data_IF_539933594827
#
_entry.id   IF_539933594827
#
_cell.length_a   1.000
_cell.length_b   1.000
_cell.length_c   1.000
_cell.angle_alpha   90.00
_cell.angle_beta   90.00
_cell.angle_gamma   90.00
#
_symmetry.space_group_name_H-M   'P 1'
#
loop_
_entity.id
_entity.type
_entity.pdbx_description
1 polymer ?
#
# COMPACT_ATOMS: atom_id res chain seq x y z
N UNK A 1 1.91 4.12 -16.37
CA UNK A 1 1.76 3.34 -15.04
C UNK A 1 2.22 1.96 -14.43
N UNK A 2 2.45 1.56 -13.50
CA UNK A 2 2.62 0.21 -13.05
C UNK A 2 1.63 -0.58 -12.73
N UNK A 3 1.74 -1.65 -13.01
CA UNK A 3 0.45 -2.92 -13.39
C UNK A 3 0.05 -3.01 -11.93
N UNK A 4 0.82 -2.99 -10.62
CA UNK A 4 0.05 -2.85 -9.66
C UNK A 4 -0.63 -1.97 -9.42
N UNK A 5 -0.09 -0.87 -9.45
CA UNK A 5 -1.13 0.64 -8.80
C UNK A 5 -2.51 1.00 -9.39
N UNK A 6 -2.65 0.09 -11.07
CA UNK A 6 -4.10 0.30 -11.13
C UNK A 6 -5.14 -0.07 -10.36
N UNK A 7 -5.23 -0.85 -9.73
CA UNK A 7 -5.94 -1.17 -8.32
C UNK A 7 -6.49 -0.12 -7.41
N UNK A 8 -5.34 1.15 -7.26
CA UNK A 8 -5.27 2.30 -5.90
C UNK A 8 -5.19 3.57 -6.86
N UNK A 9 -6.08 3.33 -8.40
CA UNK A 9 -6.36 4.82 -8.94
C UNK A 9 -6.67 5.93 -8.32
N UNK A 10 -8.28 5.38 -7.68
CA UNK A 10 -9.14 6.27 -6.93
C UNK A 10 -8.42 6.54 -5.63
N UNK A 11 -7.82 6.39 -5.04
CA UNK A 11 -7.22 6.04 -3.97
C UNK A 11 -5.92 7.13 -3.80
N UNK A 12 -5.61 7.66 -4.86
CA UNK A 12 -4.55 8.60 -4.95
C UNK A 12 -4.80 10.12 -5.50
N UNK A 13 -5.66 10.34 -5.62
CA UNK A 13 -6.36 11.51 -5.92
C UNK A 13 -6.79 12.53 -4.10
N UNK A 14 -5.41 13.48 -4.54
CA UNK A 14 -6.05 14.29 -3.48
C UNK A 14 -6.99 15.18 -2.97
N UNK A 15 -8.18 14.79 -3.64
CA UNK A 15 -9.09 15.32 -3.27
C UNK A 15 -9.99 14.30 -3.54
N UNK A 16 -10.01 13.44 -3.39
CA UNK A 16 -11.00 11.85 -2.98
C UNK A 16 -11.71 12.15 -2.05
N UNK A 17 -11.47 13.33 -1.18
CA UNK A 17 -12.44 13.49 0.09
C UNK A 17 -13.62 14.72 -0.10
N UNK A 18 -13.68 15.10 -1.42
CA UNK A 18 -14.15 16.32 -2.27
C UNK A 18 -14.97 16.02 -3.33
N UNK A 19 -14.20 15.27 -3.64
CA UNK A 19 -14.41 14.83 -5.67
C UNK A 19 -15.54 13.55 -5.43
N UNK A 20 -16.58 13.56 -5.86
CA UNK A 20 -17.45 12.48 -6.09
C UNK A 20 -17.50 11.66 -6.82
N UNK A 21 -17.40 12.57 -8.14
CA UNK A 21 -17.09 11.90 -9.43
C UNK A 21 -15.91 10.84 -10.03
N UNK A 22 -16.19 9.79 -9.93
CA UNK A 22 -14.96 8.41 -10.27
C UNK A 22 -14.38 8.95 -11.39
N UNK A 23 -14.92 9.49 -12.70
CA UNK A 23 -14.00 9.63 -13.84
C UNK A 23 -12.70 10.90 -13.39
N UNK A 24 -13.22 11.77 -12.55
CA UNK A 24 -12.73 13.19 -12.27
C UNK A 24 -11.15 12.58 -11.58
N UNK A 25 -11.74 11.98 -10.23
CA UNK A 25 -10.41 11.15 -10.05
C UNK A 25 -9.58 10.41 -10.82
N UNK A 26 -9.74 9.68 -11.48
CA UNK A 26 -9.47 8.36 -12.36
C UNK A 26 -8.37 9.72 -13.09
N UNK A 27 -8.79 10.29 -13.80
CA UNK A 27 -8.23 11.68 -14.72
C UNK A 27 -6.78 12.39 -14.09
N UNK A 28 -7.20 12.46 -12.68
CA UNK A 28 -6.59 13.29 -12.01
C UNK A 28 -5.07 12.00 -11.59
N UNK A 29 -5.57 11.36 -10.97
CA UNK A 29 -4.77 9.94 -10.78
C UNK A 29 -3.85 9.52 -11.84
N UNK A 30 -4.28 10.02 -12.95
CA UNK A 30 -3.34 9.68 -14.52
C UNK A 30 -2.68 10.81 -15.04
N UNK A 31 -2.60 12.10 -14.32
CA UNK A 31 -2.05 13.05 -14.44
C UNK A 31 -0.95 13.09 -13.55
N UNK A 32 -0.85 12.66 -12.37
CA UNK A 32 -0.13 13.07 -11.68
C UNK A 32 1.42 12.31 -11.64
N UNK A 33 2.76 13.31 -11.67
CA UNK A 33 3.85 12.22 -11.87
C UNK A 33 3.51 11.44 -11.26
N UNK A 34 4.68 10.34 -11.75
CA UNK A 34 5.32 8.69 -11.73
C UNK A 34 5.57 8.39 -10.48
N UNK A 35 6.92 9.70 -10.64
CA UNK A 35 7.67 9.50 -9.63
C UNK A 35 7.86 10.09 -8.36
N UNK A 36 7.26 11.37 -8.19
CA UNK A 36 6.72 12.10 -6.67
C UNK A 36 5.65 11.59 -6.26
N UNK A 37 4.64 10.32 -7.28
CA UNK A 37 3.56 9.78 -6.56
C UNK A 37 4.48 8.09 -5.78
N UNK A 38 5.38 7.73 -6.39
CA UNK A 38 6.06 6.12 -6.06
C UNK A 38 6.57 6.80 -4.69
N UNK A 39 6.54 7.70 -4.49
CA UNK A 39 7.96 8.22 -3.12
C UNK A 39 7.00 8.50 -1.89
N UNK A 40 5.72 8.44 -2.71
CA UNK A 40 4.80 8.64 -1.10
C UNK A 40 4.41 6.94 -0.80
N UNK A 41 4.71 5.61 -1.33
CA UNK A 41 4.91 4.69 -1.14
C UNK A 41 5.84 3.98 -0.48
N UNK A 42 5.79 3.36 0.73
CA UNK A 42 7.06 2.39 0.62
C UNK A 42 6.99 0.83 -0.40
N UNK A 43 7.94 0.78 -0.44
CA UNK A 43 8.43 -0.51 -1.39
C UNK A 43 9.28 -1.81 -1.05
N UNK A 44 8.70 -2.56 -0.68
CA UNK A 44 9.47 -3.80 -0.17
C UNK A 44 9.34 -4.91 -1.68
N UNK A 45 10.30 -5.80 -1.91
CA UNK A 45 10.48 -6.66 -2.15
C UNK A 45 10.60 -7.99 -1.41
N UNK A 46 11.00 -7.94 -0.49
CA UNK A 46 11.14 -8.93 0.66
C UNK A 46 10.22 -9.19 1.58
N UNK A 47 10.21 -10.03 2.34
CA UNK A 47 9.20 -10.13 3.84
C UNK A 47 10.03 -9.52 4.99
N UNK A 48 11.43 -9.60 5.02
CA UNK A 48 12.19 -8.77 5.90
C UNK A 48 11.62 -7.09 5.98
N UNK A 49 11.94 -6.75 4.40
CA UNK A 49 11.43 -5.19 3.94
C UNK A 49 9.81 -4.61 4.44
N UNK A 50 9.34 -5.69 4.42
CA UNK A 50 8.08 -5.44 4.89
C UNK A 50 7.76 -5.67 6.57
N UNK A 51 8.76 -6.24 6.95
CA UNK A 51 8.89 -6.56 8.45
C UNK A 51 9.81 -5.40 9.12
N UNK A 52 10.34 -4.64 8.11
CA UNK A 52 11.12 -3.05 8.34
C UNK A 52 10.17 -1.79 8.42
N UNK A 53 9.21 -2.03 7.56
CA UNK A 53 7.81 -1.30 7.61
C UNK A 53 7.14 -1.11 8.95
N UNK A 54 6.62 -2.68 9.13
CA UNK A 54 5.29 -2.35 9.85
C UNK A 54 6.20 -2.66 11.18
N UNK A 55 7.48 -3.75 11.81
CA UNK A 55 7.61 -3.74 12.88
C UNK A 55 7.60 -2.31 13.91
N UNK A 56 8.01 -1.32 13.31
CA UNK A 56 8.06 -0.07 14.28
C UNK A 56 6.34 0.36 14.83
N UNK A 57 5.50 0.22 13.69
CA UNK A 57 4.07 0.42 14.51
C UNK A 57 3.76 -1.04 15.16
N UNK A 58 3.68 -1.81 15.69
CA UNK A 58 3.73 -2.91 16.46
C UNK A 58 4.87 -3.10 17.69
N UNK A 59 5.84 -2.71 17.74
CA UNK A 59 7.05 -2.86 18.99
C UNK A 59 6.86 -1.12 19.47
N UNK A 60 7.03 -0.13 19.10
CA UNK A 60 7.51 1.09 19.01
C UNK A 60 6.64 2.19 19.26
N UNK A 61 5.64 1.76 18.20
CA UNK A 61 4.29 2.43 18.41
C UNK A 61 3.22 2.14 19.28
N UNK A 62 3.43 0.38 19.74
CA UNK A 62 2.30 -0.72 20.30
C UNK A 62 0.99 -0.20 19.85
N UNK A 63 0.95 -0.14 18.59
CA UNK A 63 -0.65 -0.17 17.82
C UNK A 63 -1.51 -0.99 18.42
N UNK A 64 -2.70 -0.68 18.74
CA UNK A 64 -3.52 -1.63 18.98
C UNK A 64 -4.24 -2.33 17.61
N UNK A 65 -4.16 -1.80 16.94
CA UNK A 65 -4.25 -1.91 15.38
C UNK A 65 -3.93 -1.62 14.23
N UNK A 66 -2.91 -2.52 13.61
CA UNK A 66 -2.43 -2.17 12.27
C UNK A 66 -2.95 -2.41 10.71
N UNK A 67 -3.37 -1.91 9.85
CA UNK A 67 -3.79 -1.90 8.45
C UNK A 67 -2.43 -2.22 7.77
N UNK A 68 -2.21 -3.14 7.01
CA UNK A 68 -1.91 -3.44 5.48
C UNK A 68 -2.04 -3.18 4.59
N UNK A 69 -1.87 -2.55 3.77
CA UNK A 69 -2.51 -1.93 2.50
C UNK A 69 -1.19 -2.29 1.59
N UNK A 70 -1.26 -3.17 0.70
CA UNK A 70 -0.17 -3.72 -0.25
C UNK A 70 -0.91 -3.48 -1.40
N UNK A 71 0.03 -2.84 -2.59
CA UNK A 71 -0.53 -2.90 -4.31
C UNK A 71 0.64 -4.25 -5.01
N UNK A 72 0.18 -5.63 -5.21
CA UNK A 72 1.24 -6.03 -5.73
C UNK A 72 0.73 -6.50 -7.26
N UNK A 73 1.65 -7.04 -8.06
CA UNK A 73 1.13 -7.67 -9.35
C UNK A 73 0.36 -9.20 -9.48
N UNK A 74 0.86 -9.75 -8.26
CA UNK A 74 0.42 -11.23 -8.00
C UNK A 74 -0.46 -11.31 -6.18
N UNK A 75 -1.75 -10.46 -6.59
CA UNK A 75 -2.13 -10.89 -5.60
C UNK A 75 -2.22 -11.88 -4.30
N UNK A 76 -2.97 -12.97 -4.73
CA UNK A 76 -2.85 -14.45 -4.35
C UNK A 76 -1.78 -14.36 -3.62
N UNK A 77 -0.76 -14.84 -4.27
CA UNK A 77 0.97 -15.25 -3.80
C UNK A 77 1.28 -14.13 -2.86
N UNK A 78 0.77 -12.81 -2.89
CA UNK A 78 1.17 -11.72 -1.94
C UNK A 78 0.31 -12.03 -0.89
N UNK A 79 -0.69 -12.33 -0.57
CA UNK A 79 -2.10 -12.78 0.20
C UNK A 79 -1.36 -14.09 1.08
N UNK A 80 -1.10 -14.77 0.31
CA UNK A 80 -0.78 -16.53 1.06
C UNK A 80 0.77 -16.19 1.66
N UNK A 81 1.72 -15.72 1.18
CA UNK A 81 2.98 -14.65 2.19
C UNK A 81 2.93 -13.77 2.94
N UNK A 82 2.14 -13.14 2.96
CA UNK A 82 1.52 -12.31 4.41
C UNK A 82 0.86 -13.27 5.20
N UNK A 83 0.00 -13.88 5.16
CA UNK A 83 -0.60 -14.73 5.85
C UNK A 83 0.57 -15.86 6.50
N UNK A 84 1.56 -16.54 5.78
CA UNK A 84 2.32 -17.64 6.26
C UNK A 84 3.27 -16.94 6.70
N UNK A 85 4.20 -15.70 6.40
CA UNK A 85 5.49 -15.32 6.73
C UNK A 85 5.52 -13.78 7.11
N UNK A 86 4.70 -13.32 7.05
CA UNK A 86 4.76 -11.81 7.66
C UNK A 86 3.88 -11.84 9.01
N UNK A 87 2.70 -11.99 9.22
CA UNK A 87 1.65 -11.55 10.16
C UNK A 87 1.92 -12.70 11.08
N UNK A 88 2.73 -13.89 11.59
CA UNK A 88 2.97 -14.22 12.29
C UNK A 88 4.24 -14.10 13.03
N UNK A 89 5.37 -13.54 12.34
CA UNK A 89 6.95 -12.98 12.47
C UNK A 89 5.98 -11.49 13.45
N UNK A 90 4.81 -10.74 12.67
CA UNK A 90 4.32 -9.36 13.50
C UNK A 90 3.66 -9.48 15.28
N UNK A 91 2.98 -11.10 15.22
CA UNK A 91 2.03 -11.05 16.52
C UNK A 91 3.46 -11.51 16.71
N UNK A 92 3.23 -10.71 18.17
CA UNK A 92 3.70 -10.92 19.76
C UNK A 92 3.56 -12.49 20.54
#
# INVERSE_FOLDING_TARGET
MGKSLKSWRGLRAPNRLQELDPMVLRETADSLDREELMSKFSRAGTVDELMDIYKPLVDDFESEIVTIQISSINQEKTIELLGKELLPKLKK
#
